data_IF_626461050073
#
_entry.id   IF_626461050073
#
_cell.length_a   1.000
_cell.length_b   1.000
_cell.length_c   1.000
_cell.angle_alpha   90.00
_cell.angle_beta   90.00
_cell.angle_gamma   90.00
#
_symmetry.space_group_name_H-M   'P 1'
#
loop_
_entity.id
_entity.type
_entity.pdbx_description
1 polymer ?
#
# COMPACT_ATOMS: atom_id res chain seq x y z
N UNK A 1 -5.90 19.96 -4.24
CA UNK A 1 -5.60 19.31 -5.86
C UNK A 1 -6.20 18.06 -6.35
N UNK A 2 -6.91 18.86 -6.90
CA UNK A 2 -8.01 18.13 -8.09
C UNK A 2 -6.96 16.80 -8.29
N UNK A 3 -7.44 15.86 -8.18
CA UNK A 3 -6.26 14.86 -9.02
C UNK A 3 -6.69 14.78 -11.05
N UNK A 4 -6.16 15.13 -11.88
CA UNK A 4 -7.00 14.76 -13.01
C UNK A 4 -7.43 13.21 -12.65
N UNK A 5 -8.67 13.06 -13.02
CA UNK A 5 -9.03 11.91 -13.70
C UNK A 5 -8.87 11.37 -14.66
N UNK A 6 -8.09 10.69 -15.05
CA UNK A 6 -8.08 9.53 -16.79
C UNK A 6 -8.92 9.12 -16.41
N UNK A 7 -9.82 8.94 -17.75
CA UNK A 7 -11.07 7.86 -18.01
C UNK A 7 -10.56 7.67 -18.90
N UNK A 8 -10.51 5.93 -19.21
CA UNK A 8 -10.12 5.50 -20.70
C UNK A 8 -10.98 4.79 -21.05
N UNK A 9 -12.38 4.62 -20.67
CA UNK A 9 -13.77 4.03 -20.91
C UNK A 9 -14.33 4.03 -22.00
N UNK A 10 -14.33 5.67 -22.70
CA UNK A 10 -14.46 6.10 -24.41
C UNK A 10 -13.29 5.47 -24.76
N UNK A 11 -12.28 4.86 -24.91
CA UNK A 11 -11.83 4.26 -25.82
C UNK A 11 -12.16 2.88 -26.57
N UNK A 12 -13.04 2.59 -25.38
CA UNK A 12 -13.72 1.18 -25.49
C UNK A 12 -15.01 0.51 -26.12
N UNK A 13 -15.06 0.16 -26.92
CA UNK A 13 -16.94 0.15 -27.49
C UNK A 13 -17.21 -1.04 -26.55
N UNK A 14 -16.84 -2.21 -26.42
CA UNK A 14 -17.38 -3.38 -25.37
C UNK A 14 -17.76 -2.96 -23.86
N UNK A 15 -18.79 -2.81 -23.64
CA UNK A 15 -19.14 -2.73 -22.38
C UNK A 15 -19.40 -4.19 -21.52
N UNK A 16 -18.45 -3.83 -20.61
CA UNK A 16 -18.33 -5.26 -19.78
C UNK A 16 -19.17 -5.03 -18.06
N UNK A 17 -20.11 -3.56 -18.05
CA UNK A 17 -20.59 -3.43 -16.49
C UNK A 17 -21.47 -4.45 -15.86
N UNK A 18 -21.74 -5.39 -16.88
CA UNK A 18 -21.83 -7.14 -16.32
C UNK A 18 -21.50 -7.92 -15.15
N UNK A 19 -20.20 -7.48 -15.78
CA UNK A 19 -19.22 -7.99 -14.91
C UNK A 19 -19.31 -7.96 -13.76
N UNK A 20 -18.66 -8.83 -12.24
CA UNK A 20 -18.17 -8.48 -10.91
C UNK A 20 -17.21 -7.89 -10.70
N UNK A 21 -17.11 -6.60 -10.36
CA UNK A 21 -15.89 -6.14 -10.23
C UNK A 21 -14.82 -6.88 -8.66
N UNK A 22 -15.86 -7.42 -7.88
CA UNK A 22 -14.72 -7.85 -6.97
C UNK A 22 -13.92 -9.15 -7.40
N UNK A 23 -14.33 -10.03 -8.35
CA UNK A 23 -13.88 -10.61 -9.14
C UNK A 23 -13.03 -10.66 -10.49
N UNK A 24 -13.24 -9.36 -10.67
CA UNK A 24 -12.39 -8.78 -11.52
C UNK A 24 -11.07 -8.42 -11.22
N UNK A 25 -10.55 -7.67 -9.98
CA UNK A 25 -9.84 -7.63 -9.23
C UNK A 25 -9.00 -8.92 -8.74
N UNK A 26 -9.39 -9.81 -8.49
CA UNK A 26 -8.72 -11.11 -7.74
C UNK A 26 -7.94 -12.08 -9.00
N UNK A 27 -6.72 -11.89 -9.04
CA UNK A 27 -6.36 -12.84 -10.25
C UNK A 27 -7.02 -14.42 -10.06
N UNK A 28 -7.11 -15.12 -9.04
CA UNK A 28 -7.69 -16.44 -8.82
C UNK A 28 -9.16 -16.52 -9.10
N UNK A 29 -9.97 -15.34 -9.81
CA UNK A 29 -11.34 -15.64 -9.84
C UNK A 29 -11.52 -15.28 -11.39
N UNK A 30 -10.47 -15.11 -11.92
CA UNK A 30 -10.06 -14.67 -13.33
C UNK A 30 -10.98 -16.40 -14.29
N UNK A 31 -10.72 -17.57 -13.50
CA UNK A 31 -11.14 -18.87 -14.56
C UNK A 31 -12.27 -18.86 -14.70
N UNK A 32 -13.08 -18.29 -13.64
CA UNK A 32 -14.62 -17.96 -13.42
C UNK A 32 -15.38 -17.07 -14.40
N UNK A 33 -14.45 -16.23 -14.64
CA UNK A 33 -14.83 -14.95 -15.48
C UNK A 33 -14.13 -15.18 -17.02
N UNK A 34 -13.85 -16.46 -17.32
CA UNK A 34 -13.54 -16.88 -18.75
C UNK A 34 -14.84 -17.72 -20.01
N UNK A 35 -15.91 -17.75 -18.73
CA UNK A 35 -17.22 -18.29 -19.67
C UNK A 35 -18.09 -16.70 -19.35
N UNK A 36 -17.89 -15.79 -19.54
CA UNK A 36 -18.87 -14.49 -19.85
C UNK A 36 -18.04 -13.81 -21.27
N UNK A 37 -19.16 -13.83 -22.31
CA UNK A 37 -18.03 -13.23 -23.57
C UNK A 37 -17.94 -11.94 -23.91
N UNK A 38 -18.37 -10.94 -22.68
CA UNK A 38 -17.88 -9.86 -22.73
C UNK A 38 -16.66 -9.77 -22.24
N UNK A 39 -16.48 -10.52 -21.10
CA UNK A 39 -14.90 -10.24 -20.46
C UNK A 39 -14.14 -10.79 -21.78
N UNK A 40 -14.56 -11.83 -22.53
CA UNK A 40 -13.55 -12.13 -23.80
C UNK A 40 -13.57 -11.30 -24.82
N UNK A 41 -14.55 -10.61 -25.08
CA UNK A 41 -14.65 -10.02 -25.86
C UNK A 41 -14.18 -8.51 -26.39
N UNK A 42 -13.77 -7.89 -24.89
CA UNK A 42 -13.06 -6.69 -24.78
C UNK A 42 -11.31 -6.95 -24.37
N UNK A 43 -10.72 -8.08 -24.98
CA UNK A 43 -9.56 -8.59 -24.93
C UNK A 43 -8.85 -7.89 -26.15
N UNK A 44 -9.36 -7.39 -27.32
CA UNK A 44 -8.85 -7.34 -28.44
C UNK A 44 -8.20 -6.02 -28.57
N UNK A 45 -9.75 -5.23 -27.97
CA UNK A 45 -9.57 -3.57 -27.83
C UNK A 45 -8.92 -3.30 -26.99
N UNK A 46 -8.45 -3.97 -25.80
CA UNK A 46 -7.32 -3.53 -24.71
C UNK A 46 -5.84 -4.08 -25.14
N UNK A 47 -5.50 -5.32 -26.21
CA UNK A 47 -4.50 -4.83 -26.71
C UNK A 47 -3.85 -4.08 -27.32
N UNK A 48 -4.94 -3.49 -28.43
CA UNK A 48 -4.81 -2.77 -29.51
C UNK A 48 -4.89 -1.20 -28.72
N UNK A 49 -5.32 -1.06 -27.41
CA UNK A 49 -5.30 0.64 -27.07
C UNK A 49 -3.59 0.24 -26.53
N UNK A 50 -3.50 -0.65 -25.61
CA UNK A 50 -1.80 -1.30 -25.21
C UNK A 50 -1.04 -0.89 -26.37
N UNK A 51 -0.73 -1.25 -27.37
CA UNK A 51 0.21 -1.29 -28.14
C UNK A 51 0.16 0.35 -29.28
N UNK A 52 -1.04 0.88 -28.82
CA UNK A 52 -1.40 2.19 -29.67
C UNK A 52 -0.60 3.12 -28.23
N UNK A 53 -1.19 3.08 -26.88
CA UNK A 53 -0.61 3.97 -26.04
C UNK A 53 0.31 3.79 -25.15
N UNK A 54 0.83 2.48 -25.04
CA UNK A 54 2.16 1.96 -23.96
C UNK A 54 2.88 1.10 -24.70
N UNK A 55 2.99 0.95 -25.98
CA UNK A 55 4.01 -0.34 -26.77
C UNK A 55 5.23 -1.08 -26.19
N UNK A 56 5.79 -0.22 -25.42
CA UNK A 56 7.05 -0.68 -25.17
C UNK A 56 7.11 -1.35 -23.77
N UNK A 57 6.51 -0.90 -22.82
CA UNK A 57 5.67 -1.19 -21.90
C UNK A 57 4.83 -2.68 -22.39
N UNK A 58 4.19 -2.59 -22.69
CA UNK A 58 3.21 -4.37 -23.48
C UNK A 58 3.90 -4.98 -23.71
N UNK A 59 5.12 -4.46 -24.55
CA UNK A 59 6.17 -5.57 -25.36
C UNK A 59 6.96 -6.10 -24.63
N UNK A 60 7.26 -5.29 -23.08
CA UNK A 60 8.14 -5.87 -22.19
C UNK A 60 7.26 -6.61 -21.71
N UNK A 61 5.87 -6.51 -21.56
CA UNK A 61 5.13 -7.48 -20.41
C UNK A 61 4.49 -8.72 -21.24
N UNK A 62 4.39 -8.48 -22.58
CA UNK A 62 4.68 -10.28 -23.37
C UNK A 62 6.14 -10.93 -23.16
N UNK A 63 6.89 -10.10 -23.40
CA UNK A 63 8.18 -10.49 -23.15
C UNK A 63 9.16 -11.55 -21.80
N UNK A 64 8.23 -10.70 -20.64
CA UNK A 64 7.98 -11.48 -19.32
C UNK A 64 7.16 -12.37 -19.23
N UNK A 65 6.10 -12.65 -20.21
CA UNK A 65 4.62 -13.05 -19.46
C UNK A 65 5.03 -14.70 -19.21
N UNK A 66 6.09 -15.90 -19.44
CA UNK A 66 6.05 -16.98 -19.17
C UNK A 66 5.34 -17.38 -18.77
N UNK A 67 5.88 -17.85 -17.28
CA UNK A 67 5.22 -19.07 -16.40
C UNK A 67 3.49 -18.09 -15.40
N UNK A 68 3.84 -16.60 -15.50
CA UNK A 68 3.34 -15.92 -14.55
C UNK A 68 2.50 -14.83 -15.30
N UNK A 69 2.42 -14.64 -16.61
CA UNK A 69 1.64 -14.35 -17.30
C UNK A 69 1.49 -12.85 -17.33
N UNK A 70 1.95 -12.60 -17.38
CA UNK A 70 1.99 -10.64 -17.08
C UNK A 70 1.90 -9.58 -17.85
N UNK A 71 1.44 -9.82 -19.60
CA UNK A 71 0.00 -10.11 -20.62
C UNK A 71 -0.96 -9.71 -20.32
N UNK A 72 -1.32 -11.04 -19.66
CA UNK A 72 -2.99 -11.16 -18.90
C UNK A 72 -2.65 -10.12 -17.95
N UNK A 73 -1.94 -9.99 -16.97
CA UNK A 73 -2.22 -9.45 -15.43
C UNK A 73 -2.47 -7.25 -16.73
N UNK A 74 -1.46 -7.22 -16.99
CA UNK A 74 -2.03 -6.14 -17.63
C UNK A 74 -3.05 -5.65 -18.27
N UNK A 75 -3.09 -6.34 -18.93
CA UNK A 75 -4.87 -6.88 -19.87
C UNK A 75 -5.84 -6.44 -18.69
N UNK A 76 -5.96 -7.40 -17.81
CA UNK A 76 -7.09 -7.59 -17.07
C UNK A 76 -6.87 -6.10 -15.81
N UNK A 77 -5.26 -5.38 -15.73
CA UNK A 77 -5.82 -4.17 -15.17
C UNK A 77 -6.39 -3.31 -15.66
N UNK A 78 -6.47 -3.07 -17.16
CA UNK A 78 -7.03 -2.60 -17.97
C UNK A 78 -8.57 -2.52 -17.74
N UNK A 79 -8.86 -3.82 -18.10
CA UNK A 79 -10.80 -4.63 -17.64
C UNK A 79 -10.63 -4.11 -16.60
N UNK A 80 -10.44 -4.10 -15.40
CA UNK A 80 -10.90 -3.39 -13.81
C UNK A 80 -10.89 -2.10 -14.18
N UNK A 81 -9.77 -1.08 -14.60
CA UNK A 81 -10.40 0.22 -14.86
C UNK A 81 -11.49 0.54 -15.85
N UNK A 82 -11.28 -0.05 -16.54
CA UNK A 82 -12.69 -0.10 -17.81
C UNK A 82 -14.08 -0.49 -17.16
N UNK A 83 -13.88 -1.47 -16.05
CA UNK A 83 -15.20 -1.73 -15.34
C UNK A 83 -15.63 -0.91 -14.02
N UNK A 84 -14.83 -0.16 -13.48
CA UNK A 84 -14.74 0.78 -12.74
C UNK A 84 -16.02 2.12 -13.17
N UNK A 85 -15.11 2.54 -14.66
CA UNK A 85 -15.62 3.18 -15.00
C UNK A 85 -17.34 3.62 -15.84
N UNK A 86 -17.48 2.52 -16.57
CA UNK A 86 -18.67 1.73 -17.44
C UNK A 86 -19.67 1.62 -16.16
N UNK A 87 -19.38 0.96 -14.47
CA UNK A 87 -20.11 0.97 -13.56
C UNK A 87 -20.63 2.46 -12.91
N UNK A 88 -19.83 3.69 -13.16
CA UNK A 88 -20.52 4.41 -12.61
C UNK A 88 -19.53 4.57 -11.22
N UNK A 89 -18.61 3.68 -10.96
CA UNK A 89 -17.89 3.62 -9.96
C UNK A 89 -17.25 4.81 -9.35
N UNK A 90 -17.21 5.71 -8.44
CA UNK A 90 -16.43 6.91 -8.40
C UNK A 90 -15.18 6.56 -7.42
N UNK A 91 -15.32 5.21 -7.17
CA UNK A 91 -14.08 4.73 -6.54
C UNK A 91 -14.15 3.26 -5.97
N UNK A 92 -12.90 3.08 -4.98
CA UNK A 92 -12.67 1.48 -4.80
C UNK A 92 -12.99 1.17 -3.29
N UNK A 93 -13.09 0.41 -2.48
CA UNK A 93 -12.54 0.21 -1.43
C UNK A 93 -11.53 -0.02 -0.98
N UNK A 94 -10.84 0.35 0.62
CA UNK A 94 -9.14 0.02 0.78
C UNK A 94 -9.02 -1.05 0.31
N UNK A 95 -9.60 -2.33 0.73
CA UNK A 95 -8.91 -3.63 0.19
C UNK A 95 -9.23 -3.96 -1.36
N UNK A 96 -10.42 -3.33 -2.39
CA UNK A 96 -10.21 -3.22 -3.44
C UNK A 96 -9.48 -2.33 -4.24
N UNK A 97 -9.02 -1.39 -3.71
CA UNK A 97 -8.26 -0.62 -4.43
C UNK A 97 -6.97 -0.86 -4.19
N UNK A 98 -6.54 -1.63 -3.05
CA UNK A 98 -5.16 -2.64 -2.60
C UNK A 98 -4.98 -3.48 -3.83
N UNK A 99 -6.01 -3.90 -4.16
CA UNK A 99 -6.04 -5.23 -5.35
C UNK A 99 -5.73 -4.56 -6.59
N UNK A 100 -6.59 -3.82 -6.81
CA UNK A 100 -6.41 -3.10 -8.09
C UNK A 100 -4.84 -2.41 -8.50
N UNK A 101 -4.72 -1.59 -7.26
CA UNK A 101 -3.26 -1.02 -7.16
C UNK A 101 -1.90 -2.29 -7.65
N UNK A 102 -2.44 -3.13 -7.01
CA UNK A 102 -1.56 -4.50 -6.98
C UNK A 102 -1.57 -5.15 -8.63
N UNK A 103 -2.35 -5.30 -9.25
CA UNK A 103 -2.53 -5.36 -11.03
C UNK A 103 -1.25 -5.12 -11.45
N UNK A 104 -1.11 -3.76 -11.20
CA UNK A 104 0.17 -3.15 -12.17
C UNK A 104 1.37 -3.37 -11.70
N UNK A 105 1.37 -3.66 -10.45
CA UNK A 105 2.92 -3.41 -9.39
C UNK A 105 3.69 -4.71 -10.63
N UNK A 106 3.15 -5.72 -10.67
CA UNK A 106 4.39 -6.51 -11.29
C UNK A 106 4.96 -6.12 -13.43
N UNK A 107 4.07 -5.18 -13.62
CA UNK A 107 4.07 -4.67 -14.61
C UNK A 107 5.57 -3.79 -14.47
N UNK A 108 5.27 -2.72 -13.54
CA UNK A 108 6.56 -2.11 -12.94
C UNK A 108 7.94 -2.16 -12.82
N UNK A 109 8.06 -3.29 -12.07
CA UNK A 109 8.64 -4.21 -11.69
C UNK A 109 9.57 -4.82 -12.87
N UNK A 110 8.55 -5.06 -13.95
CA UNK A 110 9.49 -6.33 -15.06
C UNK A 110 10.15 -4.67 -15.92
N UNK A 111 8.89 -3.51 -16.06
CA UNK A 111 9.76 -2.51 -16.82
C UNK A 111 10.97 -1.49 -16.00
N UNK A 112 11.20 -2.05 -15.03
CA UNK A 112 12.23 -1.52 -13.66
C UNK A 112 13.60 -2.39 -14.58
N UNK A 113 13.35 -3.13 -14.60
CA UNK A 113 14.02 -5.04 -14.99
C UNK A 113 14.60 -4.78 -16.14
N UNK A 114 13.81 -4.38 -17.07
CA UNK A 114 13.86 -3.78 -18.86
C UNK A 114 14.69 -2.92 -18.82
N UNK A 115 14.57 -1.89 -18.35
CA UNK A 115 15.45 -0.39 -18.81
C UNK A 115 16.86 -1.15 -17.64
N UNK A 116 16.81 -1.77 -16.45
CA UNK A 116 18.07 -1.90 -16.04
C UNK A 116 19.18 -2.56 -16.54
N UNK A 117 18.29 -3.59 -16.90
CA UNK A 117 19.52 -4.57 -18.13
C UNK A 117 20.07 -3.48 -19.33
N UNK A 118 19.05 -2.90 -20.33
CA UNK A 118 19.06 -1.74 -21.23
C UNK A 118 20.34 -0.91 -21.02
N UNK A 119 20.31 -0.39 -19.59
CA UNK A 119 21.84 0.35 -19.15
C UNK A 119 22.75 -0.47 -18.97
N UNK A 120 23.16 -1.45 -18.47
CA UNK A 120 24.27 -2.16 -18.66
C UNK A 120 24.96 -2.41 -19.38
N UNK A 121 24.30 -2.75 -20.39
CA UNK A 121 24.80 -2.97 -22.05
C UNK A 121 25.03 -1.75 -22.60
N UNK A 122 24.50 -0.31 -22.14
CA UNK A 122 24.93 0.72 -22.95
C UNK A 122 25.34 1.52 -22.02
N UNK A 123 27.12 1.77 -22.16
CA UNK A 123 27.76 2.77 -21.41
C UNK A 123 27.48 4.20 -21.29
N UNK A 124 26.43 4.23 -20.76
CA UNK A 124 25.93 5.90 -20.45
C UNK A 124 27.38 7.00 -19.95
N UNK A 125 27.48 6.55 -19.17
CA UNK A 125 28.79 7.02 -18.98
C UNK A 125 30.35 7.53 -19.63
N UNK A 126 30.42 6.72 -20.74
CA UNK A 126 31.20 7.03 -22.03
C UNK A 126 30.63 7.97 -23.23
N UNK A 127 29.21 8.14 -23.12
CA UNK A 127 28.66 9.02 -23.78
C UNK A 127 28.63 10.74 -23.07
N UNK A 128 28.14 10.46 -21.59
CA UNK A 128 28.36 11.61 -20.67
C UNK A 128 29.68 12.32 -20.60
N UNK A 129 30.52 11.19 -20.59
CA UNK A 129 32.21 12.37 -20.83
C UNK A 129 32.17 12.86 -22.16
N UNK A 130 31.80 12.43 -23.23
CA UNK A 130 31.78 13.52 -24.13
C UNK A 130 30.70 14.55 -24.45
N UNK A 131 30.28 14.91 -23.93
CA UNK A 131 29.24 16.51 -23.58
C UNK A 131 29.78 16.88 -22.20
N UNK A 132 30.84 17.75 -22.44
CA UNK A 132 31.71 18.21 -21.40
C UNK A 132 31.05 19.39 -20.74
N UNK A 133 30.88 18.88 -19.16
CA UNK A 133 30.97 19.21 -18.23
C UNK A 133 31.49 18.91 -17.24
N UNK A 134 32.02 19.13 -15.96
CA UNK A 134 33.14 17.88 -14.80
C UNK A 134 32.19 18.01 -13.72
N UNK A 135 31.27 17.00 -14.06
CA UNK A 135 31.06 15.94 -12.79
C UNK A 135 32.00 15.30 -12.29
N UNK A 136 32.42 15.64 -11.42
CA UNK A 136 33.57 14.97 -10.03
C UNK A 136 32.75 14.65 -8.78
N UNK A 137 31.44 14.09 -9.52
CA UNK A 137 30.34 13.16 -8.47
C UNK A 137 30.19 11.94 -9.05
N UNK A 138 30.56 10.50 -8.74
CA UNK A 138 29.97 9.47 -9.02
C UNK A 138 29.06 9.27 -8.89
N UNK A 139 27.77 9.49 -10.08
CA UNK A 139 26.66 9.24 -10.02
C UNK A 139 26.24 7.68 -10.21
N UNK A 140 25.90 6.84 -9.20
CA UNK A 140 25.72 5.63 -8.78
C UNK A 140 24.23 5.68 -9.42
N UNK A 141 24.18 4.86 -10.87
CA UNK A 141 23.14 4.84 -11.61
C UNK A 141 22.02 4.48 -10.85
N UNK A 142 22.04 3.63 -9.84
CA UNK A 142 20.98 3.19 -9.15
C UNK A 142 20.22 4.30 -8.18
N UNK A 143 20.94 5.03 -8.15
CA UNK A 143 20.02 6.47 -7.51
C UNK A 143 19.14 7.39 -8.12
N UNK A 144 18.83 6.76 -9.40
CA UNK A 144 18.25 7.49 -9.94
C UNK A 144 16.63 6.54 -10.03
N UNK A 145 16.72 5.41 -9.30
CA UNK A 145 15.47 4.84 -9.24
C UNK A 145 14.76 3.54 -8.75
N UNK A 146 15.38 4.08 -7.27
CA UNK A 146 15.38 3.27 -5.94
C UNK A 146 14.11 3.86 -4.98
N UNK A 147 12.97 4.22 -5.99
CA UNK A 147 11.68 4.73 -4.71
C UNK A 147 10.65 5.21 -5.58
N UNK A 148 9.75 4.72 -5.75
CA UNK A 148 8.44 4.21 -5.96
C UNK A 148 7.86 5.60 -5.48
N UNK A 149 8.08 6.28 -6.67
CA UNK A 149 7.55 7.72 -6.87
C UNK A 149 7.90 8.45 -8.14
N UNK A 150 7.32 8.31 -9.13
CA UNK A 150 7.85 8.90 -10.21
C UNK A 150 8.23 11.00 -9.96
N UNK A 151 9.46 10.70 -9.74
CA UNK A 151 9.71 12.15 -9.31
C UNK A 151 9.88 12.84 -10.67
N UNK A 152 9.56 13.93 -10.72
CA UNK A 152 9.66 14.62 -11.92
C UNK A 152 11.68 14.60 -12.24
N UNK A 153 12.50 13.98 -11.61
CA UNK A 153 13.28 14.18 -12.40
C UNK A 153 14.26 13.11 -12.66
N UNK A 154 13.61 11.58 -13.07
CA UNK A 154 14.23 10.54 -13.87
C UNK A 154 14.02 11.89 -15.41
N UNK A 155 12.84 11.73 -15.67
CA UNK A 155 12.26 12.43 -16.91
C UNK A 155 13.22 13.71 -17.55
N UNK A 156 13.08 14.88 -16.57
CA UNK A 156 13.40 15.93 -16.58
C UNK A 156 15.01 15.78 -16.86
N UNK A 157 15.58 14.37 -16.01
CA UNK A 157 17.21 14.52 -16.64
C UNK A 157 17.13 13.60 -18.04
N UNK A 158 16.91 12.87 -18.89
CA UNK A 158 16.77 12.03 -20.07
C UNK A 158 16.41 13.51 -20.62
N UNK A 159 15.25 14.49 -20.61
CA UNK A 159 15.14 15.43 -21.44
C UNK A 159 16.31 16.10 -21.55
N UNK A 160 17.40 16.67 -20.65
CA UNK A 160 18.24 17.37 -20.84
C UNK A 160 19.55 16.74 -21.50
N UNK A 161 19.72 15.17 -21.18
CA UNK A 161 20.84 14.71 -22.46
C UNK A 161 20.12 14.43 -23.25
N UNK A 162 18.95 14.44 -23.94
CA UNK A 162 17.85 14.39 -25.39
C UNK A 162 18.60 15.25 -25.97
N UNK A 163 18.53 16.62 -25.44
CA UNK A 163 18.56 18.26 -25.57
C UNK A 163 20.49 18.13 -26.49
N UNK A 164 21.16 16.92 -25.60
CA UNK A 164 22.30 17.16 -26.11
C UNK A 164 22.62 16.01 -27.45
N UNK A 165 21.60 15.23 -27.07
CA UNK A 165 21.80 14.05 -28.05
C UNK A 165 20.31 13.13 -28.64
N UNK A 166 19.92 14.53 -29.31
CA UNK A 166 18.52 14.06 -29.92
C UNK A 166 18.62 12.97 -30.69
N UNK A 167 19.16 12.48 -31.50
CA UNK A 167 19.40 11.13 -32.23
C UNK A 167 19.43 10.10 -31.35
N UNK A 168 19.73 10.07 -30.04
CA UNK A 168 20.02 8.61 -29.30
C UNK A 168 18.64 7.57 -29.40
N UNK A 169 18.76 6.89 -30.31
CA UNK A 169 17.73 5.62 -29.99
C UNK A 169 17.15 5.14 -28.80
N UNK A 170 18.96 5.27 -27.77
CA UNK A 170 18.72 4.82 -26.80
C UNK A 170 17.80 5.16 -25.51
N UNK A 171 18.12 6.88 -25.14
CA UNK A 171 17.30 8.05 -24.56
C UNK A 171 15.91 7.63 -25.04
N UNK A 172 15.40 8.13 -26.21
CA UNK A 172 14.20 8.38 -27.13
C UNK A 172 13.48 6.96 -26.36
N UNK A 173 14.18 5.67 -26.00
CA UNK A 173 13.47 4.69 -25.67
C UNK A 173 13.18 4.58 -24.00
N UNK A 174 14.25 5.21 -23.32
CA UNK A 174 14.12 5.30 -21.65
C UNK A 174 12.69 6.41 -21.71
N UNK A 175 12.91 7.68 -22.37
CA UNK A 175 11.89 8.57 -22.34
C UNK A 175 10.51 7.89 -22.83
N UNK A 176 10.15 7.47 -24.05
CA UNK A 176 9.04 6.65 -24.12
C UNK A 176 8.65 5.84 -22.64
N UNK A 177 9.38 4.90 -21.52
CA UNK A 177 9.53 4.09 -21.06
C UNK A 177 8.86 4.88 -20.15
N UNK A 178 9.22 5.66 -19.33
CA UNK A 178 9.08 6.36 -18.74
C UNK A 178 7.78 7.16 -18.48
N UNK A 179 7.16 7.57 -19.97
CA UNK A 179 5.95 8.49 -20.49
C UNK A 179 4.89 7.05 -20.21
N UNK A 180 4.97 5.96 -20.69
CA UNK A 180 4.48 4.91 -20.64
C UNK A 180 3.77 4.50 -19.19
N UNK A 181 4.98 4.51 -18.56
CA UNK A 181 4.40 3.77 -16.97
C UNK A 181 3.80 5.17 -16.13
N UNK A 182 4.14 6.12 -16.21
CA UNK A 182 3.16 7.84 -15.58
C UNK A 182 2.13 7.34 -16.04
N UNK A 183 1.45 7.07 -17.29
CA UNK A 183 0.29 6.73 -17.91
C UNK A 183 -0.75 5.87 -17.17
N UNK A 184 0.49 4.86 -17.19
CA UNK A 184 -0.31 3.43 -16.00
C UNK A 184 -0.40 3.36 -14.57
N UNK A 185 0.66 4.27 -13.93
CA UNK A 185 0.38 5.00 -12.98
C UNK A 185 -0.53 5.49 -12.21
N UNK A 186 -0.76 6.92 -13.54
CA UNK A 186 -2.23 7.96 -13.22
C UNK A 186 -3.44 6.87 -13.63
N UNK A 187 -3.62 6.17 -14.67
CA UNK A 187 -4.88 4.68 -15.01
C UNK A 187 -5.00 4.50 -13.36
N UNK A 188 -3.74 3.81 -12.67
CA UNK A 188 -3.97 3.39 -11.56
C UNK A 188 -4.55 4.44 -10.15
N UNK A 189 -3.91 5.31 -9.95
CA UNK A 189 -3.87 6.25 -9.16
C UNK A 189 -5.28 7.17 -9.54
N UNK A 190 -5.90 7.21 -10.32
CA UNK A 190 -7.19 8.28 -10.82
C UNK A 190 -8.44 7.37 -9.90
N UNK A 191 -8.38 6.11 -9.48
CA UNK A 191 -9.51 5.18 -8.66
C UNK A 191 -8.73 6.20 -7.23
N UNK A 192 -10.29 6.83 -6.67
CA UNK A 192 -10.39 7.18 -5.45
C UNK A 192 -10.63 6.52 -4.64
N UNK A 193 -10.03 6.72 -3.46
CA UNK A 193 -10.36 5.46 -2.23
C UNK A 193 -11.74 5.86 -1.64
N UNK A 194 -13.15 5.27 -1.77
CA UNK A 194 -13.98 5.17 -1.05
C UNK A 194 -14.27 4.33 0.22
N UNK A 195 -13.59 5.30 1.02
CA UNK A 195 -13.62 5.17 2.53
C UNK A 195 -15.36 4.76 2.49
N UNK A 196 -16.16 3.72 2.97
CA UNK A 196 -17.10 3.38 3.27
C UNK A 196 -16.96 3.53 4.75
N UNK A 197 -17.47 4.64 5.07
CA UNK A 197 -17.71 5.11 6.80
C UNK A 197 -18.69 4.43 7.14
N UNK A 198 -19.12 3.37 7.92
CA UNK A 198 -20.76 2.92 8.16
C UNK A 198 -21.69 3.99 8.51
N UNK A 199 -22.73 3.77 7.22
CA UNK A 199 -23.74 4.28 7.22
C UNK A 199 -24.48 4.66 8.28
N UNK A 200 -24.12 4.36 9.37
CA UNK A 200 -24.82 4.20 10.94
C UNK A 200 -23.62 4.40 11.79
N UNK A 201 -23.31 4.96 11.98
CA UNK A 201 -21.98 5.32 13.49
C UNK A 201 -22.44 5.46 14.67
N UNK A 202 -24.13 5.78 15.08
CA UNK A 202 -24.83 4.83 16.56
C UNK A 202 -23.94 3.50 17.10
N UNK A 203 -23.78 2.59 15.95
CA UNK A 203 -23.81 1.16 16.40
C UNK A 203 -21.69 0.90 16.84
N UNK A 204 -21.08 1.65 15.48
CA UNK A 204 -19.45 1.90 16.25
C UNK A 204 -19.09 2.46 17.36
N UNK A 205 -18.14 1.87 18.25
CA UNK A 205 -17.30 2.85 19.42
C UNK A 205 -16.05 2.12 19.01
N UNK A 206 -15.28 2.35 19.94
CA UNK A 206 -13.87 2.31 19.72
C UNK A 206 -13.16 1.34 20.82
N UNK A 207 -12.66 0.26 20.49
CA UNK A 207 -12.06 -0.75 21.65
C UNK A 207 -11.63 0.42 22.55
N UNK A 208 -11.44 0.07 24.22
CA UNK A 208 -10.92 0.40 25.06
C UNK A 208 -9.44 -0.07 25.22
N UNK A 209 -8.85 -1.13 24.33
CA UNK A 209 -7.16 -1.16 24.57
C UNK A 209 -7.03 -0.63 23.29
N UNK A 210 -6.99 -0.82 22.22
CA UNK A 210 -6.12 -0.51 21.02
C UNK A 210 -7.16 0.60 20.08
N UNK A 211 -8.14 1.66 20.73
CA UNK A 211 -8.64 2.52 19.80
C UNK A 211 -9.34 2.30 18.48
N UNK A 212 -9.07 0.99 18.29
CA UNK A 212 -9.78 0.65 17.16
C UNK A 212 -10.84 0.65 17.39
N UNK A 213 -11.87 0.66 15.63
CA UNK A 213 -13.35 0.76 15.80
C UNK A 213 -13.61 -0.34 15.80
N UNK A 214 -14.96 -0.84 16.93
CA UNK A 214 -15.79 -2.17 16.81
C UNK A 214 -17.21 -1.99 17.02
N UNK A 215 -17.55 -3.09 16.58
CA UNK A 215 -19.29 -3.41 16.75
C UNK A 215 -19.86 -4.18 17.84
N UNK A 216 -20.91 -3.31 18.34
CA UNK A 216 -21.33 -4.03 19.64
C UNK A 216 -22.20 -5.06 19.53
N UNK A 217 -22.16 -5.97 20.46
CA UNK A 217 -23.35 -6.76 20.65
C UNK A 217 -25.08 -6.44 19.93
N UNK A 218 -25.66 -6.83 19.49
CA UNK A 218 -26.81 -6.24 18.82
C UNK A 218 -28.02 -6.66 20.19
N UNK A 219 -27.23 -7.39 21.09
CA UNK A 219 -28.31 -7.44 22.31
C UNK A 219 -27.81 -7.34 23.42
N UNK A 220 -26.98 -6.70 23.37
CA UNK A 220 -26.04 -6.04 24.26
C UNK A 220 -24.90 -5.02 24.23
N UNK A 221 -25.42 -3.58 24.30
CA UNK A 221 -24.28 -2.44 23.80
C UNK A 221 -23.77 -2.16 24.60
N UNK A 222 -23.12 -2.48 26.23
CA UNK A 222 -22.12 -2.53 26.31
C UNK A 222 -20.74 -3.67 26.33
N UNK A 223 -21.20 -4.81 25.33
CA UNK A 223 -20.14 -5.79 25.15
C UNK A 223 -19.68 -5.91 23.78
N UNK A 224 -18.99 -5.72 23.20
CA UNK A 224 -18.07 -5.71 22.22
C UNK A 224 -18.38 -7.55 20.93
N UNK A 225 -18.86 -6.80 20.08
CA UNK A 225 -19.32 -8.37 19.35
C UNK A 225 -17.95 -8.29 18.58
N UNK A 226 -17.25 -7.86 17.86
CA UNK A 226 -15.65 -8.60 17.41
C UNK A 226 -14.28 -6.87 17.42
N UNK A 227 -13.63 -7.03 17.77
CA UNK A 227 -12.43 -5.97 17.41
C UNK A 227 -12.62 -6.46 16.28
N UNK A 228 -13.14 -4.77 15.43
CA UNK A 228 -13.01 -4.48 14.26
C UNK A 228 -12.13 -5.41 13.69
N UNK A 229 -12.48 -5.59 11.89
CA UNK A 229 -11.70 -6.42 11.07
C UNK A 229 -10.18 -6.47 10.91
N UNK A 230 -9.02 -7.13 10.84
CA UNK A 230 -8.24 -6.76 10.70
C UNK A 230 -8.35 -7.46 8.92
N UNK A 231 -7.88 -6.77 7.98
CA UNK A 231 -8.10 -6.94 6.55
C UNK A 231 -6.71 -7.39 6.48
N UNK A 232 -6.85 -9.19 6.65
CA UNK A 232 -5.93 -10.24 6.52
C UNK A 232 -6.06 -9.97 5.15
N UNK A 233 -4.68 -9.57 4.55
CA UNK A 233 -3.92 -9.67 2.79
C UNK A 233 -4.70 -10.51 1.85
N UNK A 234 -5.21 -12.04 2.65
CA UNK A 234 -5.36 -13.27 2.00
C UNK A 234 -6.25 -13.32 2.78
N UNK A 235 -7.59 -13.37 1.60
CA UNK A 235 -8.96 -14.28 1.89
C UNK A 235 -9.77 -13.78 2.97
N UNK A 236 -11.04 -13.14 2.76
CA UNK A 236 -12.26 -12.97 3.79
C UNK A 236 -11.93 -12.06 5.18
N UNK A 237 -13.04 -11.30 5.29
CA UNK A 237 -13.28 -11.13 6.52
C UNK A 237 -12.94 -12.12 7.87
N UNK A 238 -12.09 -12.28 7.65
CA UNK A 238 -11.74 -12.78 9.01
C UNK A 238 -11.76 -12.20 10.64
N UNK A 239 -12.90 -12.26 10.95
CA UNK A 239 -13.47 -11.97 12.67
C UNK A 239 -12.20 -12.10 13.23
N UNK A 240 -10.83 -11.61 13.73
CA UNK A 240 -9.88 -11.72 14.61
C UNK A 240 -11.39 -11.73 15.62
N UNK A 241 -11.35 -13.05 16.20
CA UNK A 241 -12.30 -12.96 17.68
C UNK A 241 -11.18 -13.19 18.60
N UNK A 242 -9.72 -13.40 18.45
CA UNK A 242 -8.45 -13.74 18.95
C UNK A 242 -7.96 -12.54 19.66
N UNK A 243 -8.50 -12.07 21.07
CA UNK A 243 -7.09 -11.71 21.82
C UNK A 243 -7.00 -10.09 22.32
N UNK A 244 -8.00 -9.07 21.86
CA UNK A 244 -7.29 -7.80 22.68
C UNK A 244 -8.41 -7.81 24.12
N UNK A 245 -7.18 -7.58 25.21
CA UNK A 245 -7.54 -7.55 26.25
C UNK A 245 -9.27 -6.63 26.66
N UNK A 246 -9.11 -5.58 25.58
CA UNK A 246 -10.35 -4.66 25.91
C UNK A 246 -11.62 -5.23 25.58
N UNK A 247 -11.98 -6.62 24.81
CA UNK A 247 -13.07 -7.12 25.14
C UNK A 247 -13.82 -7.20 26.29
N UNK A 248 -12.99 -7.70 27.00
CA UNK A 248 -13.67 -7.74 28.39
C UNK A 248 -14.01 -6.62 29.17
N UNK A 249 -14.38 -5.40 28.31
CA UNK A 249 -14.13 -4.25 28.78
C UNK A 249 -15.19 -3.29 28.16
N UNK A 250 -16.05 -2.44 28.85
CA UNK A 250 -17.08 -1.38 27.77
C UNK A 250 -16.51 -0.41 27.01
N UNK A 251 -17.04 -0.53 25.60
CA UNK A 251 -16.04 0.68 24.55
C UNK A 251 -15.45 1.55 25.30
N UNK A 252 -14.91 2.25 25.22
CA UNK A 252 -13.78 3.60 25.16
C UNK A 252 -14.94 4.54 25.56
N UNK A 253 -15.90 5.05 24.28
CA UNK A 253 -16.82 5.69 24.77
C UNK A 253 -17.83 6.29 26.02
N UNK A 254 -17.65 4.73 26.56
CA UNK A 254 -18.66 4.02 27.38
C UNK A 254 -17.97 3.94 28.57
N UNK A 255 -16.93 3.61 28.62
CA UNK A 255 -15.71 3.07 29.79
C UNK A 255 -14.07 3.17 29.38
N UNK A 256 -13.69 4.12 30.42
CA UNK A 256 -12.18 4.51 30.02
C UNK A 256 -11.66 2.91 31.26
N UNK A 257 -11.85 1.95 31.31
CA UNK A 257 -11.69 0.82 32.81
C UNK A 257 -10.63 0.29 31.39
N UNK A 258 -10.90 -0.50 30.04
CA UNK A 258 -10.12 -0.75 29.36
C UNK A 258 -9.10 -0.28 29.13
N UNK A 259 -8.91 0.89 28.75
CA UNK A 259 -7.70 1.97 28.39
C UNK A 259 -6.65 1.63 29.70
N UNK A 260 -7.29 2.07 31.26
CA UNK A 260 -6.20 1.98 32.24
C UNK A 260 -5.79 0.33 32.56
N UNK A 261 -6.54 -0.32 32.41
CA UNK A 261 -5.75 -2.02 32.27
C UNK A 261 -4.88 -2.54 31.49
N UNK A 262 -5.03 -1.59 30.19
CA UNK A 262 -3.77 -1.75 29.24
C UNK A 262 -3.12 -1.12 29.66
N UNK A 263 -3.22 0.49 30.18
CA UNK A 263 -1.89 0.98 30.65
C UNK A 263 -0.89 -0.07 31.91
N UNK A 264 -2.04 0.04 32.99
CA UNK A 264 -1.02 -0.88 34.02
C UNK A 264 -0.53 -1.94 33.28
N UNK A 265 -1.13 -2.73 32.28
CA UNK A 265 0.16 -4.04 31.53
C UNK A 265 0.98 -3.24 30.56
N UNK A 266 1.22 -2.29 30.27
CA UNK A 266 2.37 -1.27 29.59
C UNK A 266 3.12 -1.34 31.15
N UNK A 267 2.54 -0.64 32.08
CA UNK A 267 3.78 0.07 33.00
C UNK A 267 4.63 -1.61 33.61
N UNK A 268 3.43 -2.50 33.84
CA UNK A 268 4.07 -3.76 34.47
C UNK A 268 4.93 -4.10 33.39
N UNK A 269 4.81 -4.08 32.29
CA UNK A 269 5.98 -4.56 30.87
C UNK A 269 7.58 -3.90 31.35
N UNK A 270 6.92 -2.23 31.10
CA UNK A 270 8.47 -1.32 31.62
C UNK A 270 9.39 -1.81 32.85
N UNK A 271 8.34 -1.87 33.97
CA UNK A 271 8.79 -2.43 35.02
C UNK A 271 9.76 -4.34 34.58
N UNK A 272 9.07 -4.98 34.21
CA UNK A 272 9.95 -6.11 34.03
C UNK A 272 11.05 -6.07 33.14
N UNK A 273 10.57 -5.46 32.46
CA UNK A 273 11.93 -4.98 31.15
C UNK A 273 12.85 -4.15 31.81
N UNK A 274 12.83 -3.24 33.16
CA UNK A 274 13.86 -2.26 33.62
C UNK A 274 14.57 -3.55 34.46
N UNK A 275 13.55 -4.67 35.36
CA UNK A 275 14.36 -5.48 36.45
C UNK A 275 15.39 -6.41 35.63
N UNK A 276 14.54 -6.80 34.12
CA UNK A 276 15.42 -7.52 33.43
C UNK A 276 17.09 -6.81 32.70
N UNK A 277 16.86 -5.73 32.58
CA UNK A 277 18.16 -4.55 32.12
C UNK A 277 19.18 -4.40 32.95
N UNK A 278 18.29 -4.20 34.20
CA UNK A 278 19.16 -4.17 35.84
C UNK A 278 19.88 -5.79 35.60
N UNK A 279 19.50 -6.92 35.66
CA UNK A 279 20.40 -7.85 35.99
C UNK A 279 21.50 -7.95 34.97
N UNK A 280 21.94 -6.96 34.28
CA UNK A 280 22.96 -6.95 32.95
C UNK A 280 23.76 -5.62 33.38
N UNK A 281 23.87 -4.88 34.27
CA UNK A 281 24.64 -4.25 34.70
C UNK A 281 25.95 -4.17 35.44
N UNK A 282 27.04 -4.25 34.64
CA UNK A 282 28.25 -4.62 34.97
C UNK A 282 29.00 -6.27 34.95
N UNK A 283 27.70 -6.92 33.54
CA UNK A 283 28.36 -7.91 33.13
C UNK A 283 29.33 -7.64 32.24
N UNK A 284 29.87 -8.82 31.92
CA UNK A 284 30.46 -8.75 30.21
C UNK A 284 29.38 -9.53 29.40
N UNK A 285 29.57 -8.85 28.37
CA UNK A 285 27.67 -9.23 27.77
C UNK A 285 28.45 -9.86 26.44
N UNK A 286 27.99 -10.76 25.76
CA UNK A 286 27.75 -11.48 24.54
C UNK A 286 27.22 -10.80 23.88
N UNK A 287 27.52 -11.01 22.39
CA UNK A 287 26.76 -10.34 21.05
C UNK A 287 25.01 -10.72 21.29
N UNK A 288 25.21 -11.80 21.75
CA UNK A 288 23.32 -12.25 21.47
C UNK A 288 22.68 -11.36 23.11
N UNK A 289 23.44 -11.61 23.95
CA UNK A 289 23.08 -10.44 24.83
C UNK A 289 22.23 -9.19 24.88
N UNK A 290 23.27 -8.45 23.98
CA UNK A 290 23.60 -6.88 23.18
C UNK A 290 22.25 -6.90 22.28
N UNK A 291 22.13 -7.96 21.75
CA UNK A 291 20.63 -8.19 20.79
C UNK A 291 19.11 -7.92 21.57
N UNK A 292 19.40 -9.03 22.55
CA UNK A 292 18.45 -8.84 23.60
C UNK A 292 18.26 -7.54 24.09
N UNK A 293 19.05 -7.17 24.88
CA UNK A 293 19.06 -5.82 25.58
C UNK A 293 18.41 -4.77 24.32
N UNK A 294 18.91 -4.98 23.27
CA UNK A 294 18.06 -3.89 22.12
C UNK A 294 16.70 -3.78 21.78
N UNK A 295 16.11 -5.28 21.84
CA UNK A 295 15.03 -5.97 22.02
C UNK A 295 14.09 -5.23 23.08
N UNK A 296 14.84 -5.49 24.70
CA UNK A 296 13.55 -5.31 25.12
C UNK A 296 13.27 -3.55 25.47
N UNK A 297 15.33 -2.63 25.27
CA UNK A 297 14.53 -1.19 24.79
C UNK A 297 13.82 -0.88 24.69
N UNK A 298 14.04 -1.53 22.73
CA UNK A 298 12.56 -1.45 22.15
C UNK A 298 11.39 -1.17 22.53
N UNK A 299 10.84 -2.41 23.05
CA UNK A 299 10.05 -2.58 23.91
C UNK A 299 9.26 -1.26 24.74
N UNK A 300 9.95 -1.10 25.43
CA UNK A 300 9.91 -0.31 26.62
C UNK A 300 9.37 0.82 25.89
N UNK A 301 10.42 1.46 25.23
CA UNK A 301 9.93 2.92 24.00
C UNK A 301 8.51 2.69 23.80
N UNK A 302 8.45 1.36 22.67
CA UNK A 302 6.92 1.61 22.62
C UNK A 302 5.58 0.95 23.54
N UNK A 303 6.27 0.66 24.43
CA UNK A 303 5.39 0.80 25.68
C UNK A 303 5.20 2.38 26.42
N UNK A 304 5.92 3.21 26.40
CA UNK A 304 5.70 4.19 26.82
C UNK A 304 4.97 5.14 25.89
N UNK A 305 5.09 5.47 24.38
CA UNK A 305 4.50 5.67 23.62
C UNK A 305 3.30 5.14 23.54
N UNK A 306 2.75 4.27 23.79
CA UNK A 306 1.63 3.54 23.44
C UNK A 306 0.50 4.19 25.28
N UNK A 307 1.07 4.41 26.30
CA UNK A 307 0.95 4.65 27.57
C UNK A 307 0.78 6.60 27.41
N UNK A 308 1.44 7.10 26.93
CA UNK A 308 1.41 8.62 26.03
C UNK A 308 0.06 8.93 25.50
N UNK A 309 0.05 7.75 24.63
CA UNK A 309 -1.55 7.88 23.39
C UNK A 309 -2.41 7.58 23.97
N UNK A 310 -2.44 6.43 24.83
CA UNK A 310 -3.41 6.18 25.77
C UNK A 310 -4.03 7.55 26.54
N UNK A 311 -3.23 7.67 27.33
CA UNK A 311 -3.32 9.16 28.14
C UNK A 311 -4.38 10.93 27.49
N UNK A 312 -3.46 10.59 26.57
CA UNK A 312 -3.84 11.92 25.39
C UNK A 312 -5.68 11.08 25.16
N UNK A 313 -5.63 10.26 25.03
CA UNK A 313 -7.12 9.65 24.44
C UNK A 313 -8.39 10.21 25.78
N UNK A 314 -7.79 9.46 27.08
CA UNK A 314 -8.62 9.52 28.59
C UNK A 314 -8.75 11.31 28.27
N UNK A 315 -7.48 11.92 28.15
CA UNK A 315 -7.54 13.36 28.65
C UNK A 315 -8.96 14.40 27.07
N UNK A 316 -8.94 13.81 26.51
CA UNK A 316 -9.81 13.96 25.54
C UNK A 316 -11.10 13.39 25.72
N UNK A 317 -11.29 12.53 26.07
CA UNK A 317 -13.10 11.87 25.77
C UNK A 317 -13.53 11.87 27.60
N UNK A 318 -12.24 11.31 28.73
CA UNK A 318 -12.81 10.79 29.99
C UNK A 318 -11.97 11.65 30.81
N UNK A 319 -11.45 13.24 30.90
CA UNK A 319 -10.51 14.16 31.82
C UNK A 319 -10.69 13.71 33.04
N UNK A 320 -12.18 13.31 33.37
CA UNK A 320 -12.23 13.07 34.80
C UNK A 320 -11.58 11.53 35.38
N UNK A 321 -11.10 11.00 34.32
CA UNK A 321 -10.29 9.79 34.88
C UNK A 321 -8.85 9.57 34.59
N UNK A 322 -8.21 10.96 33.81
CA UNK A 322 -7.20 11.28 33.70
C UNK A 322 -5.86 11.51 35.11
N UNK A 323 -5.79 11.74 36.06
CA UNK A 323 -5.36 11.80 37.29
C UNK A 323 -5.12 10.07 37.93
N UNK A 324 -5.99 9.59 38.06
CA UNK A 324 -6.32 7.94 37.98
C UNK A 324 -5.30 7.41 37.44
N UNK A 325 -5.28 7.30 35.84
CA UNK A 325 -4.82 7.20 35.03
C UNK A 325 -3.43 7.03 34.59
N UNK A 326 -2.86 8.21 35.39
CA UNK A 326 -1.65 8.39 35.26
C UNK A 326 -1.15 8.03 36.54
N UNK A 327 -1.46 8.08 37.54
CA UNK A 327 -1.30 7.06 38.60
C UNK A 327 -1.31 5.73 38.88
N UNK A 328 -1.52 5.32 38.11
CA UNK A 328 -1.82 3.72 37.87
C UNK A 328 -0.35 2.94 38.63
N UNK A 329 -0.18 1.85 39.68
CA UNK A 329 0.83 1.21 39.91
C UNK A 329 1.53 -0.02 39.70
#
# INVERSE_FOLDING_TARGET
MEQNTILIAYSFNTDISEIDMDAMIQPKLWPTLEGDESFIAVEREIIEWLELNVPETYKIAVESSKRKSHDKILINAIKAKLLLEQSELTGLLPLQKSRFFSLFSPIFENVFKAVKRAQKTHDVRSELIKSTMSLKQNIDASVLYDSFGITEYPLKRVEELLKAQPESEYLNFCKSLILEAELLDDIRRSVELVERLPKDHSNYQTCSCCFRWIRLQPHDRTKIAYHGYKMDRHSNTEIIDQSCIGSKFMPFQISADGTMAAIQNQKNRINSGNTFLDSFKNKNLTRDMQRKISGVKSEIRSAEQYIQYALSKIEANHPSRLDEARNLK
#
